data_IF_655589406011
#
_entry.id   IF_655589406011
#
_cell.length_a   1.000
_cell.length_b   1.000
_cell.length_c   1.000
_cell.angle_alpha   90.00
_cell.angle_beta   90.00
_cell.angle_gamma   90.00
#
_symmetry.space_group_name_H-M   'P 1'
#
loop_
_entity.id
_entity.type
_entity.pdbx_description
1 polymer ?
#
# COMPACT_ATOMS: atom_id res chain seq x y z
N UNK A 1 -1.76 23.06 3.86
CA UNK A 1 -2.60 22.75 2.33
C UNK A 1 -3.82 23.72 2.15
N UNK A 2 -4.29 24.16 1.44
CA UNK A 2 -5.61 24.75 1.37
C UNK A 2 -6.74 23.23 1.26
N UNK A 3 -8.02 23.19 1.41
CA UNK A 3 -9.10 22.75 0.82
C UNK A 3 -8.62 21.54 -0.03
N UNK A 4 -8.50 22.37 -1.21
CA UNK A 4 -8.20 22.10 -2.52
C UNK A 4 -7.24 21.17 -2.68
N UNK A 5 -6.11 21.52 -1.84
CA UNK A 5 -4.75 20.82 -2.30
C UNK A 5 -5.01 19.69 -0.93
N UNK A 6 -5.78 19.69 0.28
CA UNK A 6 -6.09 18.23 0.67
C UNK A 6 -6.85 17.05 -0.04
N UNK A 7 -7.77 17.72 -0.51
CA UNK A 7 -9.25 16.74 -1.50
C UNK A 7 -8.15 16.08 -2.41
N UNK A 8 -7.25 16.95 -3.25
CA UNK A 8 -6.71 16.43 -4.35
C UNK A 8 -5.54 15.12 -3.58
N UNK A 9 -4.73 15.27 -2.86
CA UNK A 9 -4.07 14.80 -2.41
C UNK A 9 -4.27 13.42 -1.47
N UNK A 10 -5.60 13.50 -0.72
CA UNK A 10 -6.59 12.67 -0.39
C UNK A 10 -7.01 11.79 -1.42
N UNK A 11 -7.75 12.30 -2.52
CA UNK A 11 -8.21 11.17 -3.43
C UNK A 11 -6.98 10.78 -4.95
N UNK A 12 -5.46 11.15 -4.68
CA UNK A 12 -5.21 11.12 -6.03
C UNK A 12 -3.98 10.06 -5.53
N UNK A 13 -3.65 10.51 -4.05
CA UNK A 13 -2.44 9.75 -3.51
C UNK A 13 -2.69 8.84 -2.38
N UNK A 14 -3.54 8.59 -2.16
CA UNK A 14 -4.66 7.77 -0.97
C UNK A 14 -4.03 8.04 0.06
N UNK A 15 -4.31 7.43 1.54
CA UNK A 15 -4.06 8.15 2.58
C UNK A 15 -2.15 7.96 3.31
N UNK A 16 -1.93 8.90 4.09
CA UNK A 16 -0.62 9.06 4.37
C UNK A 16 -0.73 9.73 5.88
N UNK A 17 0.26 9.19 6.59
CA UNK A 17 0.49 9.71 7.79
C UNK A 17 2.26 10.31 7.81
N UNK A 18 2.64 11.53 8.79
CA UNK A 18 3.55 11.87 8.79
C UNK A 18 4.70 11.14 9.70
N UNK A 19 5.72 10.85 9.58
CA UNK A 19 6.91 10.33 9.94
C UNK A 19 6.58 11.36 11.39
N UNK A 20 7.14 10.12 12.39
CA UNK A 20 7.50 11.24 14.02
C UNK A 20 8.37 11.61 14.16
N UNK A 21 8.52 12.58 15.52
CA UNK A 21 9.89 13.26 15.47
C UNK A 21 10.56 13.87 14.26
N UNK A 22 10.08 14.36 13.20
CA UNK A 22 10.17 15.56 12.18
C UNK A 22 11.07 14.70 11.22
N UNK A 23 10.81 13.41 11.30
CA UNK A 23 11.82 12.13 10.66
C UNK A 23 11.85 12.60 9.09
N UNK A 24 12.36 11.87 8.26
CA UNK A 24 12.71 11.81 6.66
C UNK A 24 13.26 10.13 6.22
N UNK A 25 12.48 10.46 5.23
CA UNK A 25 12.91 8.80 4.94
C UNK A 25 13.46 8.87 3.38
N UNK A 26 14.28 8.30 3.00
CA UNK A 26 15.02 8.76 1.42
C UNK A 26 14.66 7.46 0.61
N UNK A 27 13.64 7.18 0.11
CA UNK A 27 13.35 5.47 -1.21
C UNK A 27 14.36 5.34 -1.70
N UNK A 28 14.03 3.93 -2.96
CA UNK A 28 15.12 3.74 -3.27
C UNK A 28 15.04 4.11 -4.71
N UNK A 29 14.27 4.96 -4.72
CA UNK A 29 13.84 5.89 -6.06
C UNK A 29 14.17 7.46 -6.11
N UNK A 30 15.16 7.32 -4.80
CA UNK A 30 15.99 8.75 -4.63
C UNK A 30 15.10 9.96 -3.69
N UNK A 31 13.79 9.64 -3.51
CA UNK A 31 12.91 10.78 -2.89
C UNK A 31 13.18 10.82 -1.49
N UNK A 32 13.10 12.01 -0.75
CA UNK A 32 13.28 12.13 0.27
C UNK A 32 12.12 12.32 0.79
N UNK A 33 10.72 11.34 1.75
CA UNK A 33 9.61 12.05 2.21
C UNK A 33 9.94 12.19 3.50
N UNK A 34 8.70 13.01 4.31
CA UNK A 34 8.40 13.16 5.83
C UNK A 34 7.11 12.69 5.95
N UNK A 35 6.22 11.44 5.35
CA UNK A 35 5.01 10.89 4.99
C UNK A 35 5.45 9.64 4.37
N UNK A 36 4.35 8.38 4.96
CA UNK A 36 4.67 7.88 4.48
C UNK A 36 3.27 7.45 4.21
N UNK A 37 3.00 5.91 3.30
CA UNK A 37 1.33 5.27 3.13
C UNK A 37 0.74 4.63 4.00
N UNK A 38 -0.76 4.81 4.76
CA UNK A 38 -1.14 4.01 6.08
C UNK A 38 -2.14 2.71 4.86
N UNK A 39 -1.96 1.66 5.69
CA UNK A 39 -3.24 0.92 5.55
C UNK A 39 -4.61 1.91 5.11
N UNK A 40 -5.66 1.00 4.62
CA UNK A 40 -6.61 2.11 4.91
C UNK A 40 -8.12 1.43 4.96
N UNK A 41 -7.52 -0.10 5.18
CA UNK A 41 -8.58 -1.52 5.68
C UNK A 41 -8.40 -1.58 6.95
N UNK A 42 -9.51 -2.41 7.45
CA UNK A 42 -9.93 -2.60 8.86
C UNK A 42 -9.01 -4.11 9.20
N UNK A 43 -7.81 -4.27 10.19
CA UNK A 43 -7.12 -5.67 10.51
C UNK A 43 -7.75 -6.30 11.36
N UNK A 44 -7.87 -7.61 11.75
CA UNK A 44 -8.85 -7.93 12.84
C UNK A 44 -8.61 -7.69 14.28
N UNK A 45 -6.37 -7.21 14.35
CA UNK A 45 -6.40 -6.07 15.64
C UNK A 45 -6.21 -4.88 15.21
N UNK A 46 -6.21 -4.23 16.41
CA UNK A 46 -6.36 -2.76 16.24
C UNK A 46 -4.83 -2.25 15.91
N UNK A 47 -4.55 -1.55 15.06
CA UNK A 47 -3.19 -1.17 14.71
C UNK A 47 -2.59 -0.21 16.29
N UNK A 48 -1.10 -0.52 16.86
CA UNK A 48 -0.64 0.26 18.17
C UNK A 48 0.73 0.58 17.75
N UNK A 49 1.32 0.45 16.49
CA UNK A 49 2.61 1.22 15.97
C UNK A 49 2.45 1.74 14.75
N UNK A 50 3.45 2.58 14.26
CA UNK A 50 3.62 2.51 12.71
C UNK A 50 4.16 1.59 11.91
N UNK A 51 4.22 0.49 12.58
CA UNK A 51 4.77 -0.51 11.53
C UNK A 51 3.42 -1.40 11.51
N UNK A 52 2.45 -1.20 11.91
CA UNK A 52 1.32 -2.47 11.93
C UNK A 52 0.37 -1.41 10.69
N UNK A 53 0.56 -0.16 10.42
CA UNK A 53 0.07 0.49 9.04
C UNK A 53 0.59 0.74 8.60
N UNK A 54 1.85 0.85 7.64
CA UNK A 54 2.39 1.20 7.16
C UNK A 54 1.98 -0.02 5.65
N UNK A 55 1.87 0.82 5.03
CA UNK A 55 1.86 0.06 3.09
C UNK A 55 2.45 0.66 2.10
N UNK A 56 3.77 0.08 1.89
CA UNK A 56 4.25 0.80 1.14
C UNK A 56 5.61 -0.04 0.99
N UNK A 57 6.52 -0.15 -0.45
CA UNK A 57 7.30 -1.20 -0.75
C UNK A 57 8.51 -0.85 0.50
N UNK A 58 9.12 0.62 0.88
CA UNK A 58 10.10 0.63 1.75
C UNK A 58 9.53 1.02 2.96
N UNK A 59 10.42 -0.65 3.49
CA UNK A 59 10.00 -0.64 5.16
C UNK A 59 10.39 0.81 6.04
N UNK A 60 9.29 0.88 7.14
CA UNK A 60 10.08 2.18 8.00
C UNK A 60 11.20 1.45 8.72
N UNK A 61 12.47 2.26 9.20
CA UNK A 61 13.16 1.93 10.02
C UNK A 61 12.57 1.16 11.62
N UNK A 62 13.37 0.56 11.86
CA UNK A 62 12.93 -0.05 12.67
C UNK A 62 12.71 -0.26 14.09
N UNK A 63 13.56 1.52 14.76
CA UNK A 63 13.37 2.64 15.14
C UNK A 63 11.72 3.30 15.67
N UNK A 64 11.46 3.80 14.34
CA UNK A 64 9.94 3.97 13.47
C UNK A 64 8.76 3.36 13.70
N UNK A 65 9.12 2.06 12.95
CA UNK A 65 8.06 1.01 13.23
C UNK A 65 7.74 0.57 14.50
N UNK A 66 8.47 0.50 15.39
CA UNK A 66 8.03 0.24 16.86
C UNK A 66 7.54 1.11 17.68
N UNK A 67 7.78 2.53 17.30
CA UNK A 67 6.70 3.87 18.17
C UNK A 67 5.19 3.65 17.74
N UNK A 68 4.50 3.72 18.85
CA UNK A 68 3.33 3.72 19.39
C UNK A 68 2.65 4.82 18.84
N UNK A 69 1.42 4.69 17.99
CA UNK A 69 0.33 5.60 17.78
C UNK A 69 -0.41 6.37 19.06
N UNK A 70 -0.70 7.77 18.65
CA UNK A 70 -1.27 8.23 19.58
C UNK A 70 -2.85 7.75 18.87
N UNK A 71 -3.72 8.04 20.21
CA UNK A 71 -5.01 8.22 19.93
C UNK A 71 -5.31 8.76 18.79
N UNK A 72 -4.77 10.00 18.61
CA UNK A 72 -5.50 10.97 17.71
C UNK A 72 -5.33 10.19 16.20
N UNK A 73 -4.29 9.49 15.85
CA UNK A 73 -3.06 9.13 14.87
C UNK A 73 -4.11 7.72 14.61
N UNK A 74 -4.62 7.17 15.56
CA UNK A 74 -5.48 6.03 15.41
C UNK A 74 -7.01 6.61 14.91
N UNK A 75 -7.49 7.40 15.59
CA UNK A 75 -8.59 8.36 15.15
C UNK A 75 -8.54 8.77 13.75
N UNK A 76 -8.00 8.75 13.33
CA UNK A 76 -7.40 9.89 11.61
C UNK A 76 -7.13 8.85 10.77
N UNK A 77 -6.84 7.36 10.87
CA UNK A 77 -6.97 6.06 10.06
C UNK A 77 -8.53 6.01 9.70
N UNK A 78 -8.19 5.96 8.09
CA UNK A 78 -9.20 5.38 7.46
C UNK A 78 -9.53 3.86 7.38
N UNK A 79 -11.16 3.35 7.23
CA UNK A 79 -10.82 2.51 7.09
C UNK A 79 -11.79 1.54 6.52
N UNK A 80 -11.79 0.59 5.63
CA UNK A 80 -12.17 0.00 4.70
C UNK A 80 -12.87 -1.68 4.95
N UNK A 81 -13.79 -1.68 5.23
CA UNK A 81 -14.41 -3.28 6.11
C UNK A 81 -14.21 -4.53 5.48
N UNK A 82 -14.11 -5.55 5.69
CA UNK A 82 -14.33 -7.21 5.09
C UNK A 82 -15.55 -7.46 4.24
N UNK A 83 -16.38 -6.56 4.58
CA UNK A 83 -17.63 -7.11 4.10
C UNK A 83 -18.25 -5.83 3.11
N UNK A 84 -17.30 -4.66 2.44
CA UNK A 84 -17.67 -4.09 1.44
C UNK A 84 -17.10 -4.46 0.24
N UNK A 85 -17.90 -3.97 -0.67
CA UNK A 85 -17.22 -4.49 -1.83
C UNK A 85 -16.16 -4.51 -2.29
N UNK A 86 -15.87 -5.40 -3.73
CA UNK A 86 -14.10 -5.77 -3.77
C UNK A 86 -13.51 -4.90 -4.57
N UNK A 87 -12.46 -4.42 -4.00
CA UNK A 87 -11.33 -3.47 -4.34
C UNK A 87 -10.30 -3.63 -4.93
N UNK A 88 -9.88 -3.02 -6.37
CA UNK A 88 -8.95 -3.66 -6.64
C UNK A 88 -7.97 -1.92 -6.87
N UNK A 89 -6.80 -2.06 -6.47
CA UNK A 89 -5.83 -0.71 -5.60
C UNK A 89 -4.75 -0.98 -6.82
N UNK A 90 -3.71 -0.03 -7.29
CA UNK A 90 -2.45 0.32 -7.91
C UNK A 90 -1.96 1.08 -6.92
N UNK A 91 -0.97 1.65 -7.19
CA UNK A 91 -0.27 2.41 -6.40
C UNK A 91 0.86 2.36 -5.55
N UNK A 92 1.25 1.23 -4.69
CA UNK A 92 1.67 0.73 -3.96
C UNK A 92 2.60 0.15 -4.08
N UNK A 93 3.54 -0.14 -5.36
CA UNK A 93 4.65 -1.23 -6.11
C UNK A 93 4.56 -1.99 -5.16
N UNK A 94 3.78 -2.85 -5.01
CA UNK A 94 4.47 -4.54 -4.38
C UNK A 94 5.29 -5.09 -5.36
N UNK A 95 5.85 -5.87 -4.66
CA UNK A 95 7.01 -7.19 -4.28
C UNK A 95 6.47 -8.04 -4.47
N UNK A 96 7.17 -9.34 -4.87
CA UNK A 96 6.49 -10.47 -4.91
C UNK A 96 5.72 -11.56 -5.87
N UNK A 97 4.58 -12.42 -4.99
CA UNK A 97 3.77 -13.07 -5.76
C UNK A 97 2.40 -12.42 -5.31
N UNK A 98 2.09 -12.25 -6.92
CA UNK A 98 0.50 -11.87 -6.57
C UNK A 98 -0.91 -12.50 -5.77
N UNK A 99 -1.41 -11.38 -5.13
CA UNK A 99 -2.34 -12.30 -3.84
C UNK A 99 -3.14 -11.06 -3.31
N UNK A 100 -4.56 -11.92 -2.45
CA UNK A 100 -5.29 -10.96 -2.05
C UNK A 100 -4.62 -10.51 -1.07
N UNK A 101 -4.64 -8.98 -0.88
CA UNK A 101 -4.28 -8.70 0.79
C UNK A 101 -5.19 -8.85 1.81
N UNK A 102 -6.94 -9.32 1.01
CA UNK A 102 -8.13 -9.70 2.31
C UNK A 102 -8.73 -10.34 1.17
N UNK A 103 -9.79 -11.11 1.71
CA UNK A 103 -10.60 -11.77 0.83
C UNK A 103 -11.41 -10.49 0.09
N UNK A 104 -11.32 -9.66 0.11
CA UNK A 104 -12.34 -8.29 -0.53
C UNK A 104 -11.55 -7.24 -1.17
N UNK A 105 -10.22 -7.57 -1.05
CA UNK A 105 -9.11 -6.12 -1.61
C UNK A 105 -7.71 -6.89 -1.98
N UNK A 106 -7.27 -6.18 -3.13
CA UNK A 106 -6.10 -6.48 -4.19
C UNK A 106 -5.65 -5.46 -4.47
N UNK A 107 -3.88 -5.52 -4.21
CA UNK A 107 -3.40 -4.20 -4.93
C UNK A 107 -2.64 -5.36 -6.28
N UNK A 108 -2.82 -4.58 -7.74
CA UNK A 108 -2.09 -4.98 -9.08
C UNK A 108 -1.23 -4.34 -9.32
N UNK A 109 -0.93 -3.55 -8.68
CA UNK A 109 0.52 -2.66 -9.27
C UNK A 109 1.75 -3.47 -8.34
N UNK A 110 2.28 -4.12 -9.44
CA UNK A 110 3.92 -5.11 -8.83
C UNK A 110 5.01 -4.45 -9.49
N UNK A 111 4.78 -3.13 -9.72
CA UNK A 111 6.02 -2.59 -10.26
C UNK A 111 6.01 -3.12 -11.50
N UNK A 112 5.47 -2.85 -12.27
CA UNK A 112 6.19 -4.03 -13.76
C UNK A 112 7.09 -2.58 -14.28
N UNK A 113 7.17 -1.48 -14.30
CA UNK A 113 7.81 -0.25 -14.47
C UNK A 113 9.07 -0.36 -14.18
N UNK A 114 9.55 -1.38 -13.28
CA UNK A 114 10.68 -1.38 -12.27
C UNK A 114 11.24 -2.37 -12.38
N UNK A 115 11.07 -3.38 -13.85
CA UNK A 115 10.67 -4.76 -13.89
C UNK A 115 10.26 -6.04 -13.08
N UNK A 116 9.40 -5.53 -12.13
CA UNK A 116 8.65 -6.20 -11.79
C UNK A 116 7.63 -7.63 -12.59
N UNK A 117 6.32 -7.12 -11.82
CA UNK A 117 5.43 -8.13 -12.94
C UNK A 117 4.54 -7.28 -13.05
N UNK A 118 3.77 -7.71 -14.52
CA UNK A 118 2.47 -6.92 -14.90
C UNK A 118 1.35 -8.11 -14.32
N UNK A 119 0.46 -7.42 -13.81
CA UNK A 119 -0.33 -8.33 -13.36
C UNK A 119 -1.87 -8.10 -13.16
N UNK A 120 -2.58 -8.88 -13.19
CA UNK A 120 -3.97 -8.90 -13.44
C UNK A 120 -5.12 -9.88 -12.53
N UNK A 121 -5.91 -9.94 -12.41
CA UNK A 121 -6.95 -10.80 -11.55
C UNK A 121 -8.20 -11.21 -12.58
N UNK A 122 -8.83 -12.46 -12.51
CA UNK A 122 -9.61 -12.87 -13.40
C UNK A 122 -10.98 -12.66 -12.52
N UNK A 123 -11.47 -11.53 -12.47
CA UNK A 123 -12.99 -11.78 -11.49
C UNK A 123 -13.82 -12.32 -12.76
N UNK A 124 -14.73 -13.43 -12.00
CA UNK A 124 -15.83 -13.76 -12.42
C UNK A 124 -16.84 -13.25 -11.50
N UNK A 125 -17.87 -13.85 -11.23
CA UNK A 125 -19.45 -13.99 -10.02
C UNK A 125 -18.78 -13.48 -8.62
N UNK A 126 -17.48 -14.27 -8.60
CA UNK A 126 -17.02 -14.30 -7.00
C UNK A 126 -17.22 -13.23 -5.85
N UNK A 127 -17.50 -13.00 -5.06
CA UNK A 127 -17.86 -11.81 -3.78
C UNK A 127 -16.67 -11.74 -2.75
N UNK A 128 -15.81 -13.02 -3.01
CA UNK A 128 -14.34 -13.14 -2.46
C UNK A 128 -13.14 -13.51 -3.41
N UNK A 129 -11.76 -12.88 -3.28
CA UNK A 129 -10.93 -12.99 -4.33
C UNK A 129 -10.08 -14.28 -3.84
N UNK A 130 -9.77 -14.83 -5.04
CA UNK A 130 -9.22 -16.05 -4.80
C UNK A 130 -7.83 -15.92 -5.09
N UNK A 131 -6.97 -16.30 -4.71
CA UNK A 131 -5.29 -16.45 -5.13
C UNK A 131 -4.69 -17.24 -6.35
N UNK A 132 -5.66 -18.02 -6.63
CA UNK A 132 -5.61 -18.85 -7.98
C UNK A 132 -5.86 -17.97 -9.34
N UNK A 133 -6.54 -17.01 -9.06
CA UNK A 133 -7.39 -16.07 -10.16
C UNK A 133 -6.25 -14.26 -10.80
N UNK A 134 -5.00 -14.73 -9.78
CA UNK A 134 -4.37 -13.68 -10.20
C UNK A 134 -3.10 -14.59 -11.23
N UNK A 135 -3.09 -13.52 -12.09
CA UNK A 135 -2.05 -13.95 -13.28
C UNK A 135 -0.97 -12.89 -13.66
N UNK A 136 0.05 -12.98 -13.93
CA UNK A 136 1.00 -12.14 -14.26
C UNK A 136 2.17 -12.55 -15.13
N UNK A 137 2.92 -11.88 -15.65
CA UNK A 137 4.28 -11.95 -16.06
C UNK A 137 5.15 -11.57 -15.54
N UNK A 138 5.89 -11.85 -15.37
CA UNK A 138 7.66 -11.04 -15.34
C UNK A 138 8.03 -9.91 -16.14
N UNK A 139 8.68 -8.66 -15.93
CA UNK A 139 8.63 -7.94 -17.05
C UNK A 139 10.27 -7.49 -17.20
N UNK A 140 10.89 -8.69 -17.84
CA UNK A 140 12.48 -8.68 -18.05
C UNK A 140 12.85 -7.56 -18.45
N UNK A 141 14.05 -7.43 -18.17
CA UNK A 141 14.97 -5.94 -18.21
C UNK A 141 15.49 -6.54 -19.91
N UNK A 142 15.61 -5.62 -20.63
CA UNK A 142 16.00 -5.43 -22.33
C UNK A 142 17.34 -6.05 -22.02
N UNK A 143 18.22 -5.48 -21.07
CA UNK A 143 19.09 -5.66 -21.61
C UNK A 143 20.41 -6.67 -20.60
N UNK A 144 19.17 -7.71 -20.44
CA UNK A 144 19.66 -9.57 -19.33
C UNK A 144 19.44 -10.20 -20.00
N UNK A 145 19.09 -10.34 -21.71
CA UNK A 145 18.68 -10.88 -23.03
C UNK A 145 20.15 -10.83 -23.72
N UNK A 146 21.77 -10.65 -23.76
CA UNK A 146 22.75 -10.31 -24.14
C UNK A 146 23.92 -11.30 -23.31
#
# INVERSE_FOLDING_TARGET
GSFADLACNRLLRGTDMRLPHGATLTSSDGYTRAFFRTKFWVEDEAPRTYGDIVFQPDALPEAIAREPLSEEQKSSLLTYGADEPLLFVGHYWRRGTPAPIRPNLACLDYSAVMYGKLAAYRLDEETRLDRHKFVWVEVKRPEADE
#
